data_IF_201861016769
#
_entry.id   IF_201861016769
#
_cell.length_a   1.000
_cell.length_b   1.000
_cell.length_c   1.000
_cell.angle_alpha   90.00
_cell.angle_beta   90.00
_cell.angle_gamma   90.00
#
_symmetry.space_group_name_H-M   'P 1'
#
loop_
_entity.id
_entity.type
_entity.pdbx_description
1 polymer ?
#
# COMPACT_ATOMS: atom_id res chain seq x y z
N UNK A 1 -15.05 -1.88 -26.18
CA UNK A 1 -14.59 -2.61 -25.15
C UNK A 1 -13.13 -2.96 -24.19
N UNK A 2 -13.16 -2.47 -23.04
CA UNK A 2 -12.35 -2.71 -22.61
C UNK A 2 -11.11 -4.23 -22.44
N UNK A 3 -10.60 -4.59 -22.87
CA UNK A 3 -9.74 -5.51 -22.71
C UNK A 3 -9.84 -6.37 -21.20
N UNK A 4 -10.25 -7.65 -21.51
CA UNK A 4 -10.79 -8.42 -19.85
C UNK A 4 -10.26 -8.39 -19.11
N UNK A 5 -9.05 -8.21 -18.95
CA UNK A 5 -7.71 -8.34 -17.67
C UNK A 5 -7.60 -6.65 -17.46
N UNK A 6 -8.59 -5.29 -17.90
CA UNK A 6 -8.06 -4.07 -18.03
C UNK A 6 -9.34 -3.93 -17.01
N UNK A 7 -9.01 -3.13 -15.61
CA UNK A 7 -9.84 -2.51 -14.34
C UNK A 7 -10.97 -1.65 -15.20
N UNK A 8 -12.02 -1.65 -14.62
CA UNK A 8 -13.25 -0.99 -14.53
C UNK A 8 -12.73 0.77 -14.34
N UNK A 9 -13.25 1.48 -14.88
CA UNK A 9 -13.25 3.18 -14.36
C UNK A 9 -13.25 3.35 -13.14
N UNK A 10 -14.33 2.92 -12.28
CA UNK A 10 -14.58 3.35 -11.09
C UNK A 10 -13.85 2.33 -9.85
N UNK A 11 -13.67 1.41 -10.49
CA UNK A 11 -12.88 0.40 -9.44
C UNK A 11 -11.61 0.42 -9.63
N UNK A 12 -10.54 0.83 -10.70
CA UNK A 12 -9.11 1.78 -10.99
C UNK A 12 -8.93 2.68 -9.55
N UNK A 13 -9.94 3.47 -10.22
CA UNK A 13 -10.19 4.85 -9.23
C UNK A 13 -10.36 4.70 -7.66
N UNK A 14 -11.17 3.93 -7.13
CA UNK A 14 -10.88 3.51 -5.96
C UNK A 14 -9.84 2.98 -5.15
N UNK A 15 -9.19 2.11 -5.73
CA UNK A 15 -7.48 1.67 -6.10
C UNK A 15 -6.45 3.03 -5.61
N UNK A 16 -6.33 3.62 -6.94
CA UNK A 16 -5.81 4.71 -6.76
C UNK A 16 -5.70 5.73 -5.29
N UNK A 17 -6.84 5.76 -5.55
CA UNK A 17 -7.25 6.73 -4.22
C UNK A 17 -6.89 6.45 -2.76
N UNK A 18 -7.33 4.95 -2.52
CA UNK A 18 -6.82 4.52 -1.31
C UNK A 18 -5.90 4.10 -1.32
N UNK A 19 -5.09 3.52 -2.01
CA UNK A 19 -3.47 3.79 -2.22
C UNK A 19 -2.53 5.17 -1.71
N UNK A 20 -3.04 6.29 -2.59
CA UNK A 20 -2.79 7.69 -2.04
C UNK A 20 -3.45 8.28 -0.90
N UNK A 21 -4.63 7.53 0.08
CA UNK A 21 -4.92 8.25 1.24
C UNK A 21 -3.69 7.15 2.12
N UNK A 22 -3.40 6.07 1.76
CA UNK A 22 -2.55 5.22 2.54
C UNK A 22 -1.12 5.51 2.62
N UNK A 23 -0.42 6.17 1.03
CA UNK A 23 0.71 6.80 1.35
C UNK A 23 1.16 8.51 2.12
N UNK A 24 0.16 8.81 2.02
CA UNK A 24 -0.45 10.26 2.15
C UNK A 24 -0.81 10.36 3.64
N UNK A 25 -1.04 9.20 4.02
CA UNK A 25 -1.21 9.29 5.63
C UNK A 25 -0.44 8.77 6.48
N UNK A 26 -0.02 7.72 5.87
CA UNK A 26 1.84 7.02 6.46
C UNK A 26 3.09 7.99 6.23
N UNK A 27 3.10 8.88 5.25
CA UNK A 27 4.48 9.52 5.10
C UNK A 27 3.72 11.03 6.19
N UNK A 28 3.04 11.42 6.35
CA UNK A 28 2.77 12.46 7.51
C UNK A 28 2.66 12.04 8.91
N UNK A 29 2.38 10.67 9.10
CA UNK A 29 2.48 10.17 10.22
C UNK A 29 4.18 9.79 10.95
N UNK A 30 5.02 9.67 9.40
CA UNK A 30 6.52 10.06 9.91
C UNK A 30 7.00 10.96 10.58
N UNK A 31 6.24 12.43 9.97
CA UNK A 31 6.26 13.93 10.21
C UNK A 31 6.09 13.82 11.66
N UNK A 32 5.04 13.66 12.03
CA UNK A 32 4.61 13.77 13.29
C UNK A 32 5.38 12.86 14.35
N UNK A 33 5.61 11.37 14.07
CA UNK A 33 6.24 10.96 15.37
C UNK A 33 7.68 11.59 15.37
N UNK A 34 8.12 12.18 14.14
CA UNK A 34 9.29 12.46 14.22
C UNK A 34 9.59 13.80 15.60
N UNK A 35 8.37 14.67 15.10
CA UNK A 35 7.98 16.36 15.79
C UNK A 35 7.74 15.93 17.20
N UNK A 36 6.87 14.77 17.41
CA UNK A 36 6.25 14.59 19.13
C UNK A 36 6.54 14.70 20.54
N UNK A 37 7.97 15.18 20.31
CA UNK A 37 8.82 15.14 21.29
C UNK A 37 9.14 16.80 21.31
N UNK A 38 8.96 17.30 20.36
CA UNK A 38 9.12 19.12 20.01
C UNK A 38 8.04 20.04 20.61
N UNK A 39 8.30 21.49 21.21
CA UNK A 39 7.54 22.07 21.36
C UNK A 39 6.05 21.95 22.07
N UNK A 40 5.98 21.78 20.32
CA UNK A 40 3.95 21.77 19.82
C UNK A 40 3.46 19.96 19.92
N UNK A 41 4.58 19.07 20.80
CA UNK A 41 4.59 17.68 20.77
C UNK A 41 3.32 17.40 20.93
N UNK A 42 1.96 18.17 21.50
CA UNK A 42 1.17 17.56 21.88
C UNK A 42 0.08 17.80 20.84
N UNK A 43 0.24 18.67 19.49
CA UNK A 43 -0.88 18.77 18.30
C UNK A 43 0.49 17.55 17.51
N UNK A 44 1.40 17.49 17.60
CA UNK A 44 2.22 16.38 16.82
C UNK A 44 1.82 14.80 17.55
N UNK A 45 1.23 14.34 18.33
CA UNK A 45 0.92 13.53 18.92
C UNK A 45 -0.56 13.08 18.54
N UNK A 46 -1.51 14.44 18.56
CA UNK A 46 -2.85 14.20 18.07
C UNK A 46 -3.32 14.21 17.02
N UNK A 47 -2.02 14.76 15.97
CA UNK A 47 -2.03 14.64 14.60
C UNK A 47 -1.60 13.01 14.18
N UNK A 48 -0.64 12.56 15.30
CA UNK A 48 -0.55 11.21 14.49
C UNK A 48 -1.55 10.29 15.12
N UNK A 49 -2.88 10.18 16.20
CA UNK A 49 -3.26 9.57 16.30
C UNK A 49 -4.24 9.69 15.36
N UNK A 50 -4.80 10.82 14.63
CA UNK A 50 -6.26 10.87 13.53
C UNK A 50 -5.22 10.11 11.99
N UNK A 51 -4.00 10.71 12.11
CA UNK A 51 -3.17 9.72 10.50
C UNK A 51 -3.18 8.72 10.66
N UNK A 52 -3.16 7.97 11.94
CA UNK A 52 -2.98 6.42 12.05
C UNK A 52 -4.32 5.67 11.60
N UNK A 53 -5.16 6.31 12.43
CA UNK A 53 -6.88 6.07 12.08
C UNK A 53 -7.26 5.48 11.10
N UNK A 54 -7.03 7.23 10.23
CA UNK A 54 -7.21 7.33 8.79
C UNK A 54 -6.67 6.00 7.64
N UNK A 55 -5.18 5.87 8.02
CA UNK A 55 -4.22 4.83 7.54
C UNK A 55 -4.92 3.40 7.76
N UNK A 56 -5.26 2.84 9.28
CA UNK A 56 -5.73 1.81 9.31
C UNK A 56 -6.92 1.72 8.81
N UNK A 57 -7.92 2.52 8.73
CA UNK A 57 -9.27 2.63 8.11
C UNK A 57 -9.63 2.49 6.19
N UNK A 58 -8.41 2.98 5.78
CA UNK A 58 -8.01 2.88 4.29
C UNK A 58 -7.15 1.50 4.48
N UNK A 59 -6.32 1.03 5.07
CA UNK A 59 -5.68 -0.39 4.99
C UNK A 59 -7.22 -1.33 4.76
N UNK A 60 -8.30 -1.18 5.97
CA UNK A 60 -9.40 -2.40 5.82
C UNK A 60 -9.92 -1.85 4.17
N UNK A 61 -9.93 -1.11 3.72
CA UNK A 61 -10.62 -0.74 2.24
C UNK A 61 -9.57 -1.16 1.25
N UNK A 62 -8.07 -1.26 1.19
CA UNK A 62 -7.42 -1.81 0.48
C UNK A 62 -7.14 -3.16 0.13
N UNK A 63 -7.35 -3.69 1.37
CA UNK A 63 -7.11 -5.42 1.75
C UNK A 63 -8.70 -5.77 1.07
N UNK A 64 -9.98 -5.14 0.88
CA UNK A 64 -11.19 -5.80 0.17
C UNK A 64 -10.71 -5.55 -1.17
N UNK A 65 -9.95 -4.34 -1.51
CA UNK A 65 -9.80 -3.96 -3.03
C UNK A 65 -9.11 -4.93 -3.33
N UNK A 66 -7.64 -5.57 -2.71
CA UNK A 66 -7.35 -6.51 -3.40
C UNK A 66 -7.03 -7.72 -3.63
N UNK A 67 -8.51 -8.19 -2.85
CA UNK A 67 -8.99 -9.07 -2.46
C UNK A 67 -9.44 -9.34 -4.17
N UNK A 68 -10.61 -8.09 -4.48
CA UNK A 68 -11.55 -8.41 -5.87
C UNK A 68 -10.08 -7.99 -7.03
N UNK A 69 -9.08 -7.20 -7.26
CA UNK A 69 -8.31 -7.53 -7.72
C UNK A 69 -7.32 -8.75 -8.76
N UNK A 70 -7.47 -9.60 -7.68
CA UNK A 70 -7.23 -11.18 -7.79
C UNK A 70 -7.81 -11.75 -8.70
N UNK A 71 -9.13 -12.24 -8.99
CA UNK A 71 -9.77 -12.58 -10.21
C UNK A 71 -9.98 -11.68 -11.19
N UNK A 72 -9.97 -10.19 -10.68
CA UNK A 72 -10.57 -9.15 -11.80
C UNK A 72 -9.03 -8.47 -12.95
N UNK A 73 -8.21 -8.29 -12.46
CA UNK A 73 -6.80 -8.27 -13.07
C UNK A 73 -5.39 -9.29 -13.06
N UNK A 74 -5.27 -10.29 -11.77
CA UNK A 74 -3.81 -10.46 -11.54
C UNK A 74 -4.38 -12.08 -12.28
N UNK A 75 -5.08 -12.73 -11.81
CA UNK A 75 -5.59 -13.95 -12.85
C UNK A 75 -5.90 -13.65 -14.33
N UNK A 76 -6.31 -12.97 -14.91
CA UNK A 76 -6.29 -12.64 -15.86
C UNK A 76 -4.99 -12.42 -16.58
N UNK A 77 -4.86 -11.23 -16.43
CA UNK A 77 -3.10 -10.75 -16.76
C UNK A 77 -2.31 -11.80 -16.62
N UNK A 78 -2.10 -12.72 -15.50
CA UNK A 78 -1.56 -14.23 -15.53
C UNK A 78 -1.77 -14.65 -16.79
N UNK A 79 -2.97 -15.27 -16.68
CA UNK A 79 -3.57 -16.54 -18.08
C UNK A 79 -3.12 -15.58 -19.48
N UNK A 80 -2.76 -14.20 -19.65
CA UNK A 80 -2.55 -13.98 -20.95
C UNK A 80 -1.23 -13.80 -20.95
N UNK A 81 -0.24 -14.06 -19.83
CA UNK A 81 0.76 -13.87 -19.60
C UNK A 81 1.51 -12.54 -19.94
N UNK A 82 0.65 -11.35 -19.58
CA UNK A 82 0.96 -10.29 -19.76
C UNK A 82 1.67 -9.40 -18.32
N UNK A 83 2.99 -8.52 -18.42
CA UNK A 83 3.67 -7.94 -17.39
C UNK A 83 3.43 -8.13 -15.79
N UNK A 84 3.45 -9.79 -15.86
CA UNK A 84 4.12 -10.82 -14.85
C UNK A 84 4.71 -10.60 -14.06
N UNK A 85 5.78 -10.27 -14.02
CA UNK A 85 7.00 -9.84 -13.65
C UNK A 85 7.10 -8.65 -12.07
N UNK A 86 6.51 -6.89 -13.05
CA UNK A 86 6.12 -5.87 -12.28
C UNK A 86 5.11 -6.87 -11.44
N UNK A 87 3.79 -7.15 -12.08
CA UNK A 87 2.68 -7.89 -11.00
C UNK A 87 3.71 -8.61 -9.83
N UNK A 88 4.23 -9.67 -10.02
CA UNK A 88 4.60 -10.65 -8.94
C UNK A 88 5.40 -9.28 -8.06
N UNK A 89 6.50 -8.40 -8.11
CA UNK A 89 6.86 -7.38 -7.20
C UNK A 89 5.86 -6.58 -6.22
N UNK A 90 5.23 -6.23 -7.26
CA UNK A 90 3.91 -5.48 -7.09
C UNK A 90 3.02 -6.40 -5.51
N UNK A 91 2.08 -7.79 -5.78
CA UNK A 91 1.89 -8.46 -5.13
C UNK A 91 2.62 -9.02 -4.32
N UNK A 92 4.07 -8.89 -3.85
CA UNK A 92 5.00 -9.90 -2.93
C UNK A 92 4.84 -8.33 -1.99
N UNK A 93 5.48 -7.23 -2.60
CA UNK A 93 5.47 -6.06 -1.72
C UNK A 93 4.70 -5.73 -0.77
N UNK A 94 3.10 -6.11 -1.24
CA UNK A 94 1.80 -5.66 -0.33
C UNK A 94 1.80 -6.77 0.20
N UNK A 95 2.07 -8.02 -0.11
CA UNK A 95 1.86 -8.86 0.97
C UNK A 95 3.40 -8.96 2.31
N UNK A 96 4.04 -8.38 2.26
CA UNK A 96 5.32 -7.79 3.12
C UNK A 96 4.66 -6.70 3.90
N UNK A 97 4.10 -6.04 3.29
CA UNK A 97 2.71 -4.78 3.67
C UNK A 97 2.01 -4.88 4.76
N UNK A 98 1.44 -6.39 4.78
CA UNK A 98 0.19 -6.88 5.30
C UNK A 98 0.74 -7.77 6.50
N UNK A 99 1.70 -8.40 6.08
CA UNK A 99 2.47 -9.20 7.29
C UNK A 99 3.57 -8.38 8.61
N UNK A 100 3.86 -7.05 7.92
CA UNK A 100 5.07 -6.58 8.87
C UNK A 100 3.52 -5.48 9.00
N UNK A 101 2.43 -5.05 8.60
CA UNK A 101 1.46 -4.80 9.74
C UNK A 101 0.84 -5.66 10.66
N UNK A 102 0.32 -6.46 10.19
CA UNK A 102 -0.24 -7.73 11.42
C UNK A 102 0.77 -7.38 12.28
N UNK A 103 2.58 -7.96 12.04
CA UNK A 103 3.60 -8.06 13.07
C UNK A 103 3.29 -6.24 14.02
N UNK A 104 2.99 -5.74 13.35
CA UNK A 104 3.09 -4.25 14.57
C UNK A 104 1.99 -4.15 15.28
N UNK A 105 0.90 -5.15 15.07
CA UNK A 105 -0.35 -4.98 15.96
C UNK A 105 0.09 -6.47 17.10
N UNK A 106 0.88 -7.14 16.66
CA UNK A 106 0.48 -8.30 17.64
C UNK A 106 1.94 -9.13 17.90
N UNK A 107 2.93 -8.85 17.34
CA UNK A 107 4.30 -9.14 18.18
C UNK A 107 4.32 -7.87 19.30
N UNK A 108 5.16 -8.27 20.25
CA UNK A 108 5.44 -7.74 21.80
C UNK A 108 6.76 -7.55 21.29
N UNK A 109 7.66 -8.51 21.03
CA UNK A 109 8.91 -8.61 20.55
C UNK A 109 9.95 -7.53 20.84
N UNK A 110 10.98 -7.41 21.49
CA UNK A 110 11.62 -6.34 21.70
C UNK A 110 12.59 -6.43 20.48
N UNK A 111 13.04 -7.63 19.52
CA UNK A 111 13.24 -7.62 18.33
C UNK A 111 12.48 -7.69 17.33
N UNK A 112 11.45 -8.34 16.88
CA UNK A 112 10.88 -8.20 15.44
C UNK A 112 9.74 -7.24 15.77
N UNK A 113 9.02 -6.79 16.48
CA UNK A 113 8.74 -5.48 16.18
C UNK A 113 9.15 -4.52 15.38
N UNK A 114 10.29 -3.82 16.67
CA UNK A 114 11.51 -2.45 15.55
C UNK A 114 11.44 -3.19 14.02
N UNK A 115 11.96 -4.21 13.70
CA UNK A 115 12.33 -4.51 12.18
C UNK A 115 10.53 -4.74 11.30
N UNK A 116 9.60 -5.27 12.18
CA UNK A 116 8.31 -4.81 11.56
C UNK A 116 7.95 -3.55 10.84
N UNK A 117 8.12 -2.74 11.84
CA UNK A 117 8.28 -0.92 11.81
C UNK A 117 9.13 -0.61 10.42
N UNK A 118 10.20 -1.12 10.86
CA UNK A 118 11.21 -0.84 9.24
C UNK A 118 10.94 -0.82 8.09
N UNK A 119 10.70 -2.49 7.90
CA UNK A 119 10.37 -2.91 7.22
C UNK A 119 9.12 -2.39 6.48
N UNK A 120 8.03 -2.15 7.82
CA UNK A 120 6.82 -1.53 6.65
C UNK A 120 6.85 -0.60 6.81
N UNK A 121 7.78 0.36 6.63
CA UNK A 121 7.93 1.69 6.62
C UNK A 121 8.48 1.77 4.86
N UNK A 122 9.43 1.31 5.02
CA UNK A 122 10.84 0.86 3.83
C UNK A 122 9.61 0.72 2.44
N UNK A 123 8.98 -0.62 2.78
CA UNK A 123 7.98 -1.13 1.65
C UNK A 123 6.86 0.12 1.17
N UNK A 124 6.47 0.62 2.56
CA UNK A 124 5.47 2.00 2.39
C UNK A 124 6.15 2.73 1.08
N UNK A 125 7.21 3.58 1.79
CA UNK A 125 7.98 4.23 0.54
C UNK A 125 7.68 4.11 -0.65
N UNK A 126 8.33 2.25 -0.82
CA UNK A 126 8.68 2.14 -2.24
C UNK A 126 7.14 1.68 -3.11
N UNK A 127 6.28 1.25 -2.60
CA UNK A 127 5.00 0.91 -3.22
C UNK A 127 4.63 1.92 -4.02
N UNK A 128 4.91 3.32 -4.18
CA UNK A 128 4.42 4.16 -5.28
C UNK A 128 5.10 4.61 -6.60
N UNK A 129 6.39 3.97 -6.43
CA UNK A 129 7.26 3.83 -7.37
C UNK A 129 7.40 2.49 -8.00
N UNK A 130 6.81 1.49 -7.16
CA UNK A 130 6.70 0.20 -7.89
C UNK A 130 5.01 0.06 -8.62
N UNK A 131 4.06 0.75 -8.10
CA UNK A 131 2.81 0.72 -8.60
C UNK A 131 3.36 1.26 -9.70
N UNK A 132 3.56 2.51 -10.12
CA UNK A 132 4.24 3.24 -11.27
C UNK A 132 4.74 2.73 -12.09
N UNK A 133 6.15 1.76 -11.78
CA UNK A 133 6.53 1.15 -12.52
C UNK A 133 5.57 -0.12 -13.49
N UNK A 134 4.84 -0.65 -12.73
CA UNK A 134 3.59 -1.42 -13.34
C UNK A 134 2.94 -0.97 -14.27
N UNK A 135 2.80 0.14 -13.73
CA UNK A 135 1.40 1.06 -14.67
C UNK A 135 2.10 1.17 -15.84
N UNK A 136 3.32 1.87 -16.18
CA UNK A 136 4.10 2.37 -17.11
C UNK A 136 4.37 1.00 -18.06
N UNK A 137 5.14 -0.30 -17.70
CA UNK A 137 5.26 -1.14 -18.38
C UNK A 137 4.45 -1.76 -18.62
N UNK A 138 2.85 -2.10 -18.10
CA UNK A 138 1.69 -2.44 -18.41
C UNK A 138 1.05 -1.82 -19.79
N UNK A 139 1.28 -0.54 -19.36
CA UNK A 139 0.83 0.84 -20.68
C UNK A 139 1.83 0.27 -22.15
N UNK A 140 3.06 -0.06 -22.07
CA UNK A 140 4.08 -0.16 -22.90
C UNK A 140 3.86 -1.04 -23.82
N UNK A 141 3.66 -2.59 -23.01
CA UNK A 141 3.08 -3.56 -23.46
C UNK A 141 1.63 -3.80 -24.43
N UNK A 142 0.93 -2.47 -24.72
CA UNK A 142 -0.17 -2.26 -25.21
C UNK A 142 -0.21 -2.41 -26.52
N UNK A 143 0.74 -1.90 -26.80
CA UNK A 143 1.59 -1.77 -27.98
C UNK A 143 1.96 -3.27 -28.87
#
# INVERSE_FOLDING_TARGET
MLPFWRLEPPFRFAVYITFSVLFASGAAWLVANALKESAEGEFWQESGAYLLALHGGAAMLILMLLGALFPLHIGRAWQARKNRATGIIVTICNAALIATAFGLYYLSSDALRPWSSDLHISFGLALPLLLLAHIKIGRAQRK
#
